data_IF_590590815570
#
_entry.id   IF_590590815570
#
_cell.length_a   1.000
_cell.length_b   1.000
_cell.length_c   1.000
_cell.angle_alpha   90.00
_cell.angle_beta   90.00
_cell.angle_gamma   90.00
#
_symmetry.space_group_name_H-M   'P 1'
#
loop_
_entity.id
_entity.type
_entity.pdbx_description
1 polymer ?
#
# COMPACT_ATOMS: atom_id res chain seq x y z
N UNK A 1 -6.30 -1.91 -14.50
CA UNK A 1 -5.41 -0.45 -14.16
C UNK A 1 -6.11 0.43 -13.18
N UNK A 2 -7.45 -0.28 -12.38
CA UNK A 2 -7.55 0.70 -11.12
C UNK A 2 -6.79 0.71 -10.43
N UNK A 3 -5.95 -0.03 -10.01
CA UNK A 3 -4.68 -0.08 -8.91
C UNK A 3 -4.13 1.04 -8.55
N UNK A 4 -3.36 1.79 -9.68
CA UNK A 4 -2.43 2.93 -9.26
C UNK A 4 -3.79 4.02 -8.90
N UNK A 5 -4.69 4.62 -9.35
CA UNK A 5 -5.73 5.70 -9.34
C UNK A 5 -6.17 5.81 -7.82
N UNK A 6 -6.70 4.29 -7.40
CA UNK A 6 -6.75 3.93 -5.76
C UNK A 6 -5.60 4.27 -5.22
N UNK A 7 -4.44 3.76 -5.63
CA UNK A 7 -3.38 3.34 -4.32
C UNK A 7 -2.91 5.07 -4.40
N UNK A 8 -3.07 5.87 -5.33
CA UNK A 8 -3.29 7.77 -5.24
C UNK A 8 -3.75 8.26 -4.83
N UNK A 9 -5.17 8.18 -4.45
CA UNK A 9 -6.27 8.42 -3.84
C UNK A 9 -5.95 8.30 -2.53
N UNK A 10 -5.40 7.05 -1.84
CA UNK A 10 -5.54 6.29 -0.89
C UNK A 10 -4.18 7.09 -0.01
N UNK A 11 -3.03 7.51 -0.63
CA UNK A 11 -2.02 7.89 -0.16
C UNK A 11 -2.25 9.14 -0.24
N UNK A 12 -3.02 9.95 -0.95
CA UNK A 12 -3.24 11.48 -0.55
C UNK A 12 -3.98 12.01 0.29
N UNK A 13 -4.90 10.92 0.71
CA UNK A 13 -6.24 10.74 2.13
C UNK A 13 -4.99 10.43 3.40
N UNK A 14 -3.82 9.57 3.56
CA UNK A 14 -3.24 9.09 4.36
C UNK A 14 -1.72 10.03 5.10
N UNK A 15 -1.06 10.54 3.64
CA UNK A 15 0.18 11.05 3.80
C UNK A 15 0.48 12.22 3.32
N UNK A 16 0.94 12.76 3.91
CA UNK A 16 1.48 14.68 3.65
C UNK A 16 1.86 14.70 2.81
N UNK A 17 1.57 16.04 2.20
CA UNK A 17 1.86 16.40 0.56
C UNK A 17 3.47 16.18 0.71
N UNK A 18 3.93 16.43 2.09
CA UNK A 18 5.85 16.75 2.26
C UNK A 18 6.55 15.52 1.80
N UNK A 19 5.60 14.23 2.42
CA UNK A 19 6.18 12.94 2.82
C UNK A 19 5.53 11.92 1.08
N UNK A 20 4.64 12.47 0.52
CA UNK A 20 4.15 11.40 -0.48
C UNK A 20 5.26 11.02 -1.41
N UNK A 21 6.29 11.61 -1.69
CA UNK A 21 7.13 11.32 -2.79
C UNK A 21 7.90 10.01 -2.30
N UNK A 22 8.70 10.18 -0.84
CA UNK A 22 8.92 9.08 0.04
C UNK A 22 8.32 7.53 -0.14
N UNK A 23 6.96 8.07 0.23
CA UNK A 23 6.18 6.85 0.13
C UNK A 23 6.46 6.36 -1.02
N UNK A 24 6.04 6.79 -2.32
CA UNK A 24 5.55 6.53 -3.36
C UNK A 24 6.67 5.76 -3.48
N UNK A 25 8.08 6.23 -3.84
CA UNK A 25 9.32 5.68 -4.04
C UNK A 25 9.47 4.14 -3.27
N UNK A 26 9.07 4.05 -1.87
CA UNK A 26 9.11 2.83 -1.16
C UNK A 26 7.87 2.04 -1.79
N UNK A 27 7.09 1.90 -2.34
CA UNK A 27 6.13 1.61 -2.95
C UNK A 27 6.78 1.13 -4.41
N UNK A 28 7.51 1.46 -5.14
CA UNK A 28 8.11 1.15 -6.68
C UNK A 28 9.33 0.07 -6.17
N UNK A 29 10.04 0.47 -5.30
CA UNK A 29 11.25 -0.43 -5.10
C UNK A 29 10.25 -1.54 -4.28
N UNK A 30 9.33 -2.09 -3.56
CA UNK A 30 8.54 -2.91 -3.72
C UNK A 30 8.04 -3.73 -4.70
N UNK A 31 7.83 -3.06 -5.70
CA UNK A 31 7.48 -3.64 -7.04
C UNK A 31 8.51 -4.58 -7.34
N UNK A 32 9.55 -3.72 -8.31
CA UNK A 32 10.71 -4.63 -8.40
C UNK A 32 11.12 -5.38 -7.68
N UNK A 33 11.05 -5.25 -6.03
CA UNK A 33 11.92 -5.90 -5.26
C UNK A 33 10.65 -7.57 -5.08
N UNK A 34 9.48 -7.53 -5.73
CA UNK A 34 8.62 -8.54 -5.44
C UNK A 34 8.98 -9.47 -6.86
N UNK A 35 9.18 -8.60 -7.80
CA UNK A 35 9.43 -9.77 -9.43
C UNK A 35 11.06 -10.12 -8.94
N UNK A 36 12.16 -9.75 -8.63
CA UNK A 36 13.43 -10.11 -8.63
C UNK A 36 12.58 -11.71 -7.21
N UNK A 37 12.12 -11.91 -6.13
CA UNK A 37 12.24 -12.64 -5.44
C UNK A 37 10.93 -13.81 -6.26
N UNK A 38 9.83 -13.14 -7.14
CA UNK A 38 8.68 -14.20 -7.61
C UNK A 38 9.62 -14.84 -8.59
N UNK A 39 10.58 -14.59 -9.11
CA UNK A 39 11.13 -15.41 -10.83
C UNK A 39 11.49 -16.66 -10.03
N UNK A 40 12.56 -16.05 -9.05
CA UNK A 40 13.45 -17.84 -8.81
C UNK A 40 12.29 -18.71 -7.73
N UNK A 41 11.23 -18.22 -6.83
CA UNK A 41 10.14 -18.61 -6.02
C UNK A 41 9.54 -19.40 -7.50
N UNK A 42 9.22 -19.36 -8.36
CA UNK A 42 8.40 -19.93 -9.25
C UNK A 42 9.10 -21.48 -9.79
N UNK A 43 10.35 -20.76 -9.93
CA UNK A 43 11.50 -21.73 -10.34
C UNK A 43 11.38 -22.97 -9.56
N UNK A 44 12.03 -22.50 -7.77
CA UNK A 44 12.29 -23.71 -7.25
C UNK A 44 10.77 -24.41 -7.01
N UNK A 45 9.24 -23.67 -6.98
CA UNK A 45 7.95 -24.51 -6.83
C UNK A 45 7.74 -25.52 -7.87
N UNK A 46 8.25 -25.16 -8.74
CA UNK A 46 8.00 -25.69 -10.22
C UNK A 46 8.66 -27.49 -10.28
N UNK A 47 10.25 -27.09 -9.63
CA UNK A 47 11.13 -28.01 -9.80
C UNK A 47 10.62 -29.07 -8.54
N UNK A 48 9.85 -28.80 -7.59
CA UNK A 48 9.77 -29.58 -6.44
C UNK A 48 8.30 -30.15 -6.28
N UNK A 49 7.41 -29.17 -6.97
CA UNK A 49 5.65 -29.53 -6.44
C UNK A 49 4.90 -30.07 -7.88
N UNK A 50 5.66 -29.09 -9.00
CA UNK A 50 5.18 -29.01 -10.24
C UNK A 50 4.15 -27.27 -10.52
N UNK A 51 4.44 -27.01 -11.52
CA UNK A 51 3.17 -25.72 -12.40
C UNK A 51 1.99 -25.16 -11.28
N UNK A 52 1.35 -26.33 -10.62
CA UNK A 52 -0.02 -25.61 -10.12
C UNK A 52 0.05 -24.95 -9.22
N UNK A 53 1.01 -25.63 -8.21
CA UNK A 53 1.79 -24.87 -6.96
C UNK A 53 1.78 -23.98 -7.14
N UNK A 54 2.38 -23.30 -7.78
CA UNK A 54 2.46 -21.48 -8.24
C UNK A 54 1.19 -20.98 -7.91
N UNK A 55 0.45 -21.58 -8.52
CA UNK A 55 -0.65 -20.71 -8.21
C UNK A 55 -1.70 -20.44 -6.82
N UNK A 56 -1.38 -21.69 -6.78
CA UNK A 56 -2.13 -22.01 -4.75
C UNK A 56 -1.05 -21.45 -4.23
N UNK A 57 -0.06 -21.39 -4.00
CA UNK A 57 0.49 -20.31 -3.22
C UNK A 57 0.27 -18.70 -3.38
N UNK A 58 0.42 -18.39 -4.53
CA UNK A 58 0.47 -16.94 -5.27
C UNK A 58 -0.76 -16.32 -4.61
N UNK A 59 -2.23 -17.80 -4.37
CA UNK A 59 -3.48 -17.86 -4.16
C UNK A 59 -4.04 -16.98 -3.33
N UNK A 60 -3.39 -18.16 -2.15
CA UNK A 60 -3.21 -18.12 -0.59
C UNK A 60 -2.74 -17.06 -0.04
N UNK A 61 -1.22 -16.50 -0.45
CA UNK A 61 -0.78 -15.35 -0.13
C UNK A 61 -1.33 -14.30 -0.45
N UNK A 62 -2.02 -13.83 -0.98
CA UNK A 62 -2.61 -12.71 -1.77
C UNK A 62 -4.56 -12.92 -0.79
N UNK A 63 -4.70 -13.74 -0.51
CA UNK A 63 -6.13 -14.17 -0.02
C UNK A 63 -5.57 -13.55 1.49
N UNK A 64 -4.64 -14.06 2.15
CA UNK A 64 -4.01 -13.62 3.70
C UNK A 64 -3.93 -12.45 3.46
N UNK A 65 -3.11 -11.59 2.52
CA UNK A 65 -2.92 -10.41 2.72
C UNK A 65 -4.03 -9.50 2.18
N UNK A 66 -5.04 -9.61 1.59
CA UNK A 66 -6.65 -9.04 1.51
C UNK A 66 -6.90 -8.81 2.32
N UNK A 67 -7.22 -10.35 3.83
CA UNK A 67 -7.77 -10.21 5.13
C UNK A 67 -6.85 -9.32 5.74
N UNK A 68 -5.84 -9.38 6.05
CA UNK A 68 -4.91 -8.80 6.96
C UNK A 68 -5.24 -6.94 6.63
N UNK A 69 -4.94 -6.79 4.98
CA UNK A 69 -5.42 -5.23 4.77
C UNK A 69 -6.88 -4.98 5.25
N UNK A 70 -8.05 -6.22 5.03
CA UNK A 70 -9.34 -5.39 5.25
C UNK A 70 -9.09 -5.53 6.72
N UNK A 71 -8.76 -5.78 7.91
CA UNK A 71 -8.92 -5.65 9.24
C UNK A 71 -7.70 -4.54 9.72
N UNK A 72 -6.93 -4.10 8.82
CA UNK A 72 -5.99 -2.78 9.17
C UNK A 72 -6.15 -1.95 8.73
N UNK A 73 -7.13 -1.30 7.57
CA UNK A 73 -7.38 -0.45 6.36
C UNK A 73 -8.35 -0.15 6.43
N UNK A 74 -8.87 0.90 7.14
CA UNK A 74 -9.97 1.96 7.89
C UNK A 74 -10.08 3.13 6.28
N UNK A 75 -11.25 3.38 5.80
CA UNK A 75 -11.20 4.59 4.76
C UNK A 75 -11.49 5.88 5.26
N UNK A 76 -10.80 6.21 6.63
CA UNK A 76 -11.22 7.57 7.07
C UNK A 76 -10.27 7.55 8.43
N UNK A 77 -9.02 8.58 8.20
CA UNK A 77 -8.13 8.57 10.00
C UNK A 77 -8.72 8.48 10.91
N UNK A 78 -10.31 9.41 11.21
CA UNK A 78 -11.46 9.44 12.46
C UNK A 78 -12.01 8.27 12.58
N UNK A 79 -12.06 7.19 12.04
CA UNK A 79 -12.66 6.05 12.45
C UNK A 79 -11.71 4.62 13.09
N UNK A 80 -10.20 5.25 12.99
CA UNK A 80 -8.80 4.30 12.99
C UNK A 80 -8.65 4.58 14.73
N UNK A 81 -9.40 3.52 15.34
CA UNK A 81 -9.10 3.67 17.21
C UNK A 81 -7.50 3.18 17.69
N UNK A 82 -6.63 3.23 16.89
CA UNK A 82 -5.15 3.58 16.58
C UNK A 82 -4.68 4.51 16.63
N UNK A 83 -5.23 5.68 15.70
CA UNK A 83 -4.59 6.92 15.84
C UNK A 83 -4.39 7.71 16.62
N UNK A 84 -2.98 8.62 16.70
CA UNK A 84 -2.96 9.15 18.24
C UNK A 84 -3.46 10.47 16.89
N UNK A 85 -3.97 11.12 18.54
CA UNK A 85 -4.46 12.82 18.32
C UNK A 85 -3.58 13.63 17.80
N UNK A 86 -2.45 13.26 17.94
CA UNK A 86 -1.03 13.92 17.62
C UNK A 86 -1.18 13.74 15.67
N UNK A 87 -0.84 12.70 15.49
CA UNK A 87 -1.04 12.17 13.88
C UNK A 87 -1.91 12.99 13.11
N UNK A 88 -3.32 12.73 13.68
CA UNK A 88 -4.84 13.23 13.04
C UNK A 88 -4.53 14.76 12.97
N UNK A 89 -4.31 16.07 13.95
CA UNK A 89 -3.74 17.09 13.92
C UNK A 89 -2.77 17.34 12.44
N UNK A 90 -2.17 16.85 12.66
CA UNK A 90 -0.35 16.73 11.58
C UNK A 90 -1.10 16.62 10.03
N UNK A 91 -2.21 15.80 10.26
CA UNK A 91 -2.44 15.27 8.53
C UNK A 91 -3.61 16.55 8.19
N UNK A 92 -4.43 16.90 8.85
CA UNK A 92 -5.36 17.63 9.10
C UNK A 92 -4.71 18.65 8.55
N UNK A 93 -3.98 19.58 9.57
CA UNK A 93 -3.30 20.84 9.09
C UNK A 93 -2.56 20.61 8.08
N UNK A 94 -1.64 20.02 7.54
CA UNK A 94 -0.85 19.47 6.30
C UNK A 94 -1.72 19.93 5.01
N UNK A 95 -3.15 18.98 5.10
CA UNK A 95 -4.18 19.33 3.88
C UNK A 95 -4.38 20.17 4.19
N UNK A 96 -4.60 21.15 4.86
CA UNK A 96 -5.54 22.85 4.96
C UNK A 96 -4.30 23.32 4.11
N UNK A 97 -2.78 23.43 4.41
CA UNK A 97 -1.80 24.20 4.18
C UNK A 97 -1.81 23.90 2.08
N UNK A 98 -2.22 23.02 2.00
CA UNK A 98 -2.18 22.31 0.41
C UNK A 98 -2.92 23.20 0.05
N UNK A 99 -4.59 22.97 0.38
CA UNK A 99 -5.32 23.85 -0.15
C UNK A 99 -5.46 25.20 -0.53
N UNK A 100 -4.42 26.10 0.55
CA UNK A 100 -4.57 27.43 0.53
C UNK A 100 -3.42 27.78 0.03
N UNK A 101 -2.20 26.67 -0.48
CA UNK A 101 -1.18 26.97 -1.51
C UNK A 101 -2.14 27.06 -3.07
N UNK A 102 -2.65 25.99 -3.29
CA UNK A 102 -3.20 26.00 -4.59
C UNK A 102 -4.08 27.38 -5.03
N UNK A 103 -4.49 28.28 -4.50
CA UNK A 103 -5.20 29.50 -4.19
C UNK A 103 -4.45 30.74 -4.74
N UNK A 104 -3.61 30.85 -4.50
CA UNK A 104 -2.49 31.73 -5.09
C UNK A 104 -1.41 31.72 -6.65
#
# INVERSE_FOLDING_TARGET
>A
GVFYPALHCLISCWIPPLERPRFMSFVYLSNCLGIVITMPLCGVIIDAFGWPWVFYGSGILSLVWVIIWALLMHDTPQQHPRISPAELKYITEAISHESNAGEK
#
